data_IF_325471930882
#
_entry.id   IF_325471930882
#
_cell.length_a   1.000
_cell.length_b   1.000
_cell.length_c   1.000
_cell.angle_alpha   90.00
_cell.angle_beta   90.00
_cell.angle_gamma   90.00
#
_symmetry.space_group_name_H-M   'P 1'
#
loop_
_entity.id
_entity.type
_entity.pdbx_description
1 polymer ?
#
# COMPACT_ATOMS: atom_id res chain seq x y z
N UNK A 1 2.72 -20.54 10.88
CA UNK A 1 3.86 -18.44 10.22
C UNK A 1 3.85 -18.29 8.99
N UNK A 2 3.57 -19.36 7.88
CA UNK A 2 3.72 -19.05 6.71
C UNK A 2 1.89 -18.09 6.72
N UNK A 3 1.14 -18.50 6.94
CA UNK A 3 -0.56 -18.42 6.98
C UNK A 3 -0.19 -16.91 7.34
N UNK A 4 0.31 -16.79 8.88
CA UNK A 4 0.18 -15.57 9.84
C UNK A 4 1.26 -14.26 8.92
N UNK A 5 1.94 -14.42 8.15
CA UNK A 5 2.56 -13.31 7.58
C UNK A 5 1.65 -12.68 6.41
N UNK A 6 0.69 -13.68 6.08
CA UNK A 6 -0.12 -12.49 4.68
C UNK A 6 -1.50 -12.78 5.28
N UNK A 7 -1.66 -13.19 6.52
CA UNK A 7 -3.01 -12.08 7.44
C UNK A 7 -2.75 -10.92 7.86
N UNK A 8 -1.41 -10.64 8.28
CA UNK A 8 -0.81 -9.10 8.95
C UNK A 8 -1.11 -8.17 8.25
N UNK A 9 -1.42 -8.30 6.56
CA UNK A 9 -1.82 -6.68 6.16
C UNK A 9 -3.77 -7.10 5.78
N UNK A 10 -4.48 -7.58 6.63
CA UNK A 10 -5.59 -7.20 6.44
C UNK A 10 -6.20 -5.62 6.72
N UNK A 11 -7.07 -5.45 5.78
CA UNK A 11 -7.39 -4.20 6.42
C UNK A 11 -8.63 -4.37 7.92
N UNK A 12 -8.07 -3.51 8.23
CA UNK A 12 -8.42 -3.21 9.65
C UNK A 12 -9.60 -1.88 9.73
N UNK A 13 -10.90 -1.54 10.47
CA UNK A 13 -12.07 -0.91 10.66
C UNK A 13 -13.38 -1.48 9.83
N UNK A 14 -13.19 -2.37 9.63
CA UNK A 14 -14.97 -2.70 9.55
C UNK A 14 -15.03 -4.37 9.53
N UNK A 15 -16.19 -4.15 10.29
CA UNK A 15 -16.80 -4.83 11.03
C UNK A 15 -17.20 -6.51 10.14
N UNK A 16 -17.15 -6.34 8.60
CA UNK A 16 -17.30 -7.36 8.32
C UNK A 16 -16.27 -7.47 6.75
N UNK A 17 -15.67 -8.75 6.88
CA UNK A 17 -14.42 -8.52 5.63
C UNK A 17 -15.57 -9.37 4.63
N UNK A 18 -16.97 -9.58 4.47
CA UNK A 18 -17.93 -10.18 3.21
C UNK A 18 -17.94 -8.82 2.26
N UNK A 19 -17.86 -7.44 3.08
CA UNK A 19 -18.09 -6.73 1.62
C UNK A 19 -16.63 -5.62 0.86
N UNK A 20 -16.58 -5.62 -0.17
CA UNK A 20 -15.53 -4.71 -0.45
C UNK A 20 -15.68 -2.96 -0.22
N UNK A 21 -14.67 -2.14 0.43
CA UNK A 21 -14.46 -1.18 0.41
C UNK A 21 -14.81 -0.98 -0.95
N UNK A 22 -15.56 0.23 -0.89
CA UNK A 22 -15.50 1.56 -1.75
C UNK A 22 -15.45 3.06 -0.69
N UNK A 23 -14.10 3.54 -1.22
CA UNK A 23 -13.57 4.59 -0.65
C UNK A 23 -14.59 5.89 -2.00
N UNK A 24 -14.22 7.31 -0.79
CA UNK A 24 -14.48 8.34 -1.57
C UNK A 24 -12.96 8.96 -1.62
N UNK A 25 -12.24 8.77 -0.97
CA UNK A 25 -10.90 9.28 -0.53
C UNK A 25 -9.82 8.74 -0.26
N UNK A 26 -9.05 8.43 -1.14
CA UNK A 26 -7.79 7.31 -0.75
C UNK A 26 -6.76 8.27 0.00
N UNK A 27 -6.12 8.35 1.24
CA UNK A 27 -5.21 9.17 2.07
C UNK A 27 -4.05 7.88 2.05
N UNK A 28 -2.24 8.81 1.41
CA UNK A 28 -1.57 7.88 1.73
C UNK A 28 -0.30 8.25 2.87
N UNK A 29 0.69 7.71 3.80
CA UNK A 29 1.58 8.02 4.83
C UNK A 29 2.20 9.29 3.87
N UNK A 30 3.22 9.13 2.92
CA UNK A 30 3.51 9.83 2.04
C UNK A 30 3.77 10.03 1.03
N UNK A 31 3.94 11.06 0.39
CA UNK A 31 4.44 11.12 -1.52
C UNK A 31 5.27 10.81 -2.06
N UNK A 32 5.96 9.39 -2.33
CA UNK A 32 6.48 8.91 -2.47
C UNK A 32 5.99 8.31 -4.25
N UNK A 33 6.39 7.50 -4.75
CA UNK A 33 5.89 6.39 -5.77
C UNK A 33 4.70 5.98 -5.70
N UNK A 34 4.54 5.17 -4.39
CA UNK A 34 3.11 5.06 -4.18
C UNK A 34 2.07 5.95 -4.06
N UNK A 35 2.26 7.24 -3.48
CA UNK A 35 1.20 8.18 -3.55
C UNK A 35 1.14 8.63 -5.21
N UNK A 36 1.54 8.59 -5.93
CA UNK A 36 1.71 8.76 -7.52
C UNK A 36 1.14 8.22 -8.38
N UNK A 37 1.36 6.30 -7.87
CA UNK A 37 0.46 5.43 -8.38
C UNK A 37 -0.88 5.25 -7.71
N UNK A 38 -1.37 5.37 -6.77
CA UNK A 38 -2.99 5.55 -5.76
C UNK A 38 -3.30 7.49 -6.88
N UNK A 39 -2.98 8.01 -6.83
CA UNK A 39 -2.84 9.49 -7.37
C UNK A 39 -3.53 9.17 -8.88
N UNK A 40 -3.06 8.56 -9.51
CA UNK A 40 -3.10 8.03 -11.09
C UNK A 40 -4.89 7.49 -10.69
N UNK A 41 -4.44 6.25 -10.16
CA UNK A 41 -5.45 5.70 -10.31
C UNK A 41 -7.16 6.51 -9.36
N UNK A 42 -7.18 7.18 -8.85
CA UNK A 42 -8.31 7.75 -7.98
C UNK A 42 -8.62 8.71 -8.95
N UNK A 43 -7.73 9.60 -9.94
CA UNK A 43 -8.22 10.27 -11.01
C UNK A 43 -8.93 9.95 -12.43
N UNK A 44 -8.36 8.33 -12.56
CA UNK A 44 -9.21 7.08 -13.55
C UNK A 44 -10.93 7.38 -12.88
N UNK A 45 -10.45 7.42 -11.54
CA UNK A 45 -11.94 6.51 -10.79
C UNK A 45 -12.68 7.98 -10.54
N UNK A 46 -11.98 8.69 -10.31
CA UNK A 46 -13.39 9.97 -9.61
C UNK A 46 -13.15 10.31 -8.01
N UNK A 47 -12.08 9.46 -7.56
CA UNK A 47 -11.48 9.47 -6.46
C UNK A 47 -10.90 10.75 -5.98
N UNK A 48 -10.80 11.14 -5.03
CA UNK A 48 -9.63 11.73 -4.08
C UNK A 48 -8.58 11.06 -3.48
N UNK A 49 -7.24 11.95 -4.12
CA UNK A 49 -6.14 11.06 -3.33
C UNK A 49 -5.18 12.39 -2.78
N UNK A 50 -5.03 11.95 -1.20
CA UNK A 50 -4.15 12.84 -1.22
C UNK A 50 -3.06 12.35 -0.10
N UNK A 51 -1.73 12.87 0.01
CA UNK A 51 -1.08 12.79 0.53
C UNK A 51 -0.30 13.06 2.12
N UNK A 52 -0.55 12.40 3.12
CA UNK A 52 -0.32 13.19 4.82
C UNK A 52 1.57 13.47 5.19
N UNK A 53 1.80 13.43 3.93
CA UNK A 53 3.35 13.74 4.05
C UNK A 53 3.74 13.39 5.81
N UNK A 54 3.68 12.01 6.13
CA UNK A 54 4.14 11.55 7.38
C UNK A 54 2.79 11.06 7.93
N UNK A 55 3.18 9.93 8.41
CA UNK A 55 2.53 8.77 9.31
C UNK A 55 1.77 9.46 10.54
N UNK A 56 2.29 10.48 11.37
CA UNK A 56 1.86 11.32 12.50
C UNK A 56 0.44 12.20 12.09
N UNK A 57 0.47 12.75 10.75
CA UNK A 57 -0.75 13.36 10.12
C UNK A 57 -2.18 12.77 9.58
N UNK A 58 -1.83 11.20 9.80
CA UNK A 58 -3.24 10.16 8.91
C UNK A 58 -3.67 10.77 10.99
N UNK A 59 -3.61 10.23 11.96
CA UNK A 59 -4.36 11.04 12.83
C UNK A 59 -5.33 11.91 12.66
N UNK A 60 -4.71 12.94 12.32
CA UNK A 60 -4.94 14.63 12.47
C UNK A 60 -6.11 14.49 11.04
N UNK A 61 -5.60 14.26 9.82
CA UNK A 61 -6.59 13.87 8.76
C UNK A 61 -7.79 13.26 9.39
N UNK A 62 -7.78 12.10 9.73
CA UNK A 62 -9.38 11.61 10.53
C UNK A 62 -10.05 12.04 11.48
N UNK A 63 -8.92 12.47 12.10
CA UNK A 63 -9.85 13.48 13.48
C UNK A 63 -11.16 14.48 12.65
N UNK A 64 -10.72 15.05 11.83
CA UNK A 64 -11.12 16.28 11.39
C UNK A 64 -12.08 15.87 10.24
N UNK A 65 -12.09 14.62 9.68
CA UNK A 65 -12.38 14.13 8.28
C UNK A 65 -13.48 13.25 8.85
N UNK A 66 -14.70 13.31 10.03
CA UNK A 66 -15.14 11.88 10.38
C UNK A 66 -16.28 11.50 9.57
N UNK A 67 -16.90 11.94 8.81
CA UNK A 67 -18.05 11.67 8.42
C UNK A 67 -18.03 11.12 6.55
N UNK A 68 -16.55 11.20 6.29
CA UNK A 68 -16.09 10.52 4.89
C UNK A 68 -15.84 9.05 4.74
N UNK A 69 -15.70 8.77 3.10
CA UNK A 69 -15.79 7.23 3.45
C UNK A 69 -14.35 7.07 2.85
N UNK A 70 -13.15 6.99 4.01
CA UNK A 70 -11.66 6.98 3.90
C UNK A 70 -11.30 5.76 3.81
N UNK A 71 -10.14 5.85 2.66
CA UNK A 71 -8.92 4.32 2.62
C UNK A 71 -7.59 5.03 3.16
N UNK A 72 -7.35 4.83 3.69
CA UNK A 72 -5.41 5.00 4.14
C UNK A 72 -5.10 3.82 4.31
N UNK A 73 -3.60 3.78 2.88
CA UNK A 73 -2.57 3.29 2.87
C UNK A 73 -1.76 3.72 3.64
N UNK A 74 -1.27 2.68 4.30
CA UNK A 74 0.38 3.30 4.38
C UNK A 74 1.33 1.82 4.85
N UNK A 75 2.71 2.22 4.82
CA UNK A 75 3.84 1.22 5.31
C UNK A 75 2.96 0.39 6.35
N UNK A 76 3.26 -0.84 6.68
CA UNK A 76 2.74 -1.33 7.66
C UNK A 76 4.04 -1.60 8.86
N UNK A 77 4.75 -1.84 8.54
CA UNK A 77 6.35 -1.81 8.96
C UNK A 77 6.78 0.03 9.68
N UNK A 78 6.59 0.87 8.87
CA UNK A 78 6.80 2.06 9.23
C UNK A 78 5.61 2.67 10.26
N UNK A 79 4.27 2.14 10.13
CA UNK A 79 3.38 2.84 10.54
C UNK A 79 2.77 2.20 12.18
N UNK A 80 3.71 1.16 12.19
CA UNK A 80 3.56 0.78 13.98
C UNK A 80 3.28 1.36 14.99
N UNK A 81 4.46 2.54 15.06
CA UNK A 81 4.41 3.57 15.86
C UNK A 81 2.80 4.15 16.09
N UNK A 82 2.78 4.49 15.29
CA UNK A 82 1.10 5.27 14.96
C UNK A 82 -0.34 4.63 15.13
N UNK A 83 0.02 3.16 15.04
CA UNK A 83 -1.44 2.37 14.50
C UNK A 83 -2.27 2.43 15.63
N UNK A 84 -2.03 2.12 17.17
CA UNK A 84 -2.97 2.07 18.29
C UNK A 84 -3.69 3.75 18.64
N UNK A 85 -2.89 5.36 18.16
CA UNK A 85 -3.69 5.94 17.57
C UNK A 85 -4.74 5.98 16.91
N UNK A 86 -4.40 5.54 15.69
CA UNK A 86 -5.46 5.43 14.39
C UNK A 86 -6.55 4.52 14.94
N UNK A 87 -6.05 3.43 15.05
CA UNK A 87 -7.47 2.20 15.43
C UNK A 87 -8.03 3.04 16.84
N UNK A 88 -7.73 3.84 17.70
CA UNK A 88 -8.88 4.37 18.42
C UNK A 88 -9.49 5.22 18.07
N UNK A 89 -9.23 6.06 16.57
CA UNK A 89 -9.83 7.14 15.85
C UNK A 89 -10.56 6.49 15.24
N UNK A 90 -10.24 5.49 14.49
CA UNK A 90 -11.31 4.53 14.01
C UNK A 90 -12.32 3.48 14.52
N UNK A 91 -12.08 3.43 15.92
CA UNK A 91 -13.06 2.72 16.47
C UNK A 91 -14.22 2.91 16.48
N UNK A 92 -15.15 1.93 16.09
CA UNK A 92 -16.42 1.94 15.78
C UNK A 92 -17.15 3.16 14.19
N UNK A 93 -16.09 2.99 13.46
CA UNK A 93 -15.91 4.01 12.55
C UNK A 93 -16.25 2.71 11.36
N UNK A 94 -17.33 2.70 10.35
CA UNK A 94 -17.86 1.98 9.49
C UNK A 94 -17.47 2.50 7.85
N UNK A 95 -16.77 3.79 8.12
CA UNK A 95 -16.72 4.62 6.85
C UNK A 95 -14.73 4.71 6.57
N UNK A 96 -14.00 4.24 7.23
CA UNK A 96 -12.34 4.07 7.27
C UNK A 96 -12.19 2.71 7.16
N UNK A 97 -11.39 2.59 6.33
CA UNK A 97 -10.48 1.33 5.87
C UNK A 97 -9.18 1.48 6.47
N UNK A 98 -8.44 0.76 6.63
CA UNK A 98 -6.98 0.65 6.64
C UNK A 98 -5.94 -0.74 6.08
N UNK A 99 -5.22 -0.37 5.11
CA UNK A 99 -4.69 -1.16 4.38
C UNK A 99 -3.31 -0.77 4.45
N UNK A 100 -2.35 -1.89 4.77
CA UNK A 100 -1.09 -1.69 5.34
C UNK A 100 -0.06 -2.73 4.95
N UNK A 101 -0.01 -2.44 3.24
CA UNK A 101 0.96 -3.65 2.94
C UNK A 101 2.33 -3.30 3.60
N UNK A 102 3.47 -4.36 3.46
CA UNK A 102 4.50 -4.09 4.02
C UNK A 102 5.67 -2.48 3.41
N UNK A 103 5.36 -2.95 2.10
CA UNK A 103 5.46 -1.22 1.37
C UNK A 103 5.03 -1.36 -0.23
N UNK A 104 4.62 -0.28 -0.47
CA UNK A 104 4.59 0.00 -2.30
C UNK A 104 5.22 -1.03 -2.78
N UNK A 105 6.94 -1.15 -2.54
CA UNK A 105 7.90 -2.05 -3.39
C UNK A 105 7.75 -2.84 -3.37
N UNK A 106 6.79 -3.72 -1.62
CA UNK A 106 6.39 -5.31 -1.32
C UNK A 106 4.92 -5.28 -2.55
N UNK A 107 4.24 -4.28 -2.76
CA UNK A 107 3.37 -5.02 -3.45
C UNK A 107 3.44 -4.91 -4.87
N UNK A 108 4.38 -3.92 -5.71
CA UNK A 108 4.84 -4.20 -7.43
C UNK A 108 5.42 -5.73 -6.95
N UNK A 109 6.77 -6.01 -6.58
CA UNK A 109 7.18 -8.01 -5.98
C UNK A 109 6.00 -8.66 -5.97
N UNK A 110 5.07 -8.58 -5.30
CA UNK A 110 4.07 -9.27 -4.56
C UNK A 110 3.17 -9.53 -5.78
N UNK A 111 3.04 -8.59 -6.76
CA UNK A 111 2.04 -8.94 -8.27
C UNK A 111 2.77 -9.61 -8.81
N UNK A 112 3.80 -9.97 -8.79
CA UNK A 112 4.38 -10.96 -10.24
C UNK A 112 4.73 -10.53 -11.43
N UNK A 113 4.77 -9.15 -10.98
CA UNK A 113 4.85 -8.22 -12.76
C UNK A 113 6.39 -8.23 -13.22
N UNK A 114 7.04 -9.32 -12.44
CA UNK A 114 8.69 -9.68 -12.59
C UNK A 114 9.22 -10.87 -13.02
N UNK A 115 8.22 -11.31 -12.49
CA UNK A 115 8.26 -12.96 -13.36
C UNK A 115 9.76 -13.08 -12.87
N UNK A 116 10.27 -12.83 -11.43
CA UNK A 116 12.19 -13.12 -11.18
C UNK A 116 11.55 -14.20 -10.35
N UNK A 117 12.12 -15.62 -10.54
CA UNK A 117 12.66 -16.40 -9.57
C UNK A 117 13.33 -15.84 -8.00
N UNK A 118 14.40 -14.91 -8.03
CA UNK A 118 14.92 -13.95 -6.91
C UNK A 118 13.83 -13.49 -6.32
N UNK A 119 13.02 -12.61 -7.29
CA UNK A 119 12.00 -12.04 -6.18
C UNK A 119 10.97 -12.87 -5.68
N UNK A 120 10.89 -13.58 -6.19
CA UNK A 120 9.62 -14.47 -5.25
C UNK A 120 10.45 -15.82 -4.55
N UNK A 121 11.77 -15.99 -4.40
CA UNK A 121 12.04 -16.46 -3.40
C UNK A 121 12.37 -16.07 -1.74
N UNK A 122 12.65 -14.32 -2.31
CA UNK A 122 12.66 -13.26 -1.18
C UNK A 122 11.56 -13.39 -0.89
N UNK A 123 10.91 -13.29 -1.51
CA UNK A 123 9.11 -12.94 -0.80
C UNK A 123 8.25 -14.20 -0.36
N UNK A 124 8.94 -15.27 -0.46
CA UNK A 124 8.69 -16.52 0.67
C UNK A 124 9.45 -16.68 2.05
N UNK A 125 10.86 -15.83 1.94
CA UNK A 125 11.29 -16.25 3.18
C UNK A 125 12.50 -15.02 3.48
N UNK A 126 11.53 -13.56 3.59
CA UNK A 126 12.58 -12.55 3.88
C UNK A 126 12.92 -12.14 4.49
N UNK A 127 13.27 -13.30 5.71
CA UNK A 127 13.89 -12.86 6.68
C UNK A 127 15.62 -13.93 6.33
N UNK A 128 15.81 -14.42 5.50
CA UNK A 128 16.30 -15.42 5.13
C UNK A 128 18.04 -14.61 4.24
N UNK A 129 17.45 -13.31 3.63
CA UNK A 129 18.02 -12.67 2.60
C UNK A 129 18.13 -11.13 3.54
N UNK A 130 17.62 -10.36 4.08
CA UNK A 130 17.69 -9.51 5.12
C UNK A 130 18.62 -9.51 5.64
N UNK A 131 19.63 -8.40 5.84
CA UNK A 131 20.69 -8.33 6.56
C UNK A 131 20.87 -7.39 7.17
N UNK A 132 20.32 -7.11 8.38
CA UNK A 132 20.07 -6.56 9.50
C UNK A 132 20.96 -5.41 9.81
N UNK A 133 22.20 -5.17 9.94
CA UNK A 133 23.31 -4.38 9.25
C UNK A 133 23.51 -3.53 8.43
N UNK A 134 22.95 -3.83 7.34
CA UNK A 134 22.23 -2.94 6.05
C UNK A 134 20.85 -2.32 5.66
N UNK A 135 20.36 -3.07 6.73
CA UNK A 135 18.71 -2.67 6.30
C UNK A 135 18.06 -2.13 7.49
N UNK A 136 17.98 -0.99 7.82
CA UNK A 136 17.00 -0.62 9.44
C UNK A 136 15.73 -1.07 9.06
N UNK A 137 15.22 -1.21 8.45
CA UNK A 137 13.44 -1.15 7.71
C UNK A 137 13.09 -2.30 7.06
N UNK A 138 12.13 -3.09 6.90
CA UNK A 138 11.67 -3.59 5.89
C UNK A 138 11.06 -2.61 4.16
N UNK A 139 11.10 -2.36 4.81
CA UNK A 139 10.73 -1.06 3.55
C UNK A 139 11.76 -0.95 2.57
N UNK A 140 12.91 -0.17 3.61
CA UNK A 140 14.48 0.06 2.72
C UNK A 140 14.96 -1.62 2.11
N UNK A 141 14.45 -2.39 2.71
CA UNK A 141 15.36 -3.87 1.94
C UNK A 141 14.39 -4.04 0.51
N UNK A 142 13.07 -3.95 0.49
CA UNK A 142 12.21 -3.98 -0.40
C UNK A 142 12.30 -2.64 -1.69
N UNK A 143 12.78 -1.70 -1.38
CA UNK A 143 13.19 -0.52 -2.34
C UNK A 143 14.57 -0.97 -2.57
N UNK A 144 15.69 -1.38 -2.24
CA UNK A 144 16.68 -2.04 -2.53
C UNK A 144 16.37 -2.99 -3.73
N UNK A 145 15.89 -3.79 -3.31
CA UNK A 145 15.51 -5.41 -3.91
C UNK A 145 15.12 -4.65 -4.92
N UNK A 146 13.97 -4.25 -5.40
CA UNK A 146 12.98 -3.96 -6.42
C UNK A 146 13.93 -2.96 -7.49
N UNK A 147 14.49 -1.73 -6.89
CA UNK A 147 15.71 -0.87 -7.55
C UNK A 147 16.64 -1.84 -8.41
N UNK A 148 17.01 -2.81 -7.64
CA UNK A 148 18.65 -4.13 -8.25
C UNK A 148 17.72 -4.52 -9.33
N UNK A 149 16.59 -5.58 -8.97
CA UNK A 149 16.34 -6.00 -9.97
C UNK A 149 15.24 -5.63 -11.38
N UNK A 150 15.32 -4.10 -11.07
CA UNK A 150 14.70 -3.08 -12.09
C UNK A 150 15.43 -2.60 -12.91
N UNK A 151 16.94 -1.84 -12.54
CA UNK A 151 17.90 -0.88 -13.06
C UNK A 151 17.99 -0.87 -14.43
N UNK A 152 17.93 -2.00 -14.81
CA UNK A 152 18.23 -2.35 -16.24
C UNK A 152 16.95 -3.17 -17.18
N UNK A 153 15.85 -2.60 -16.56
CA UNK A 153 14.52 -3.02 -17.65
C UNK A 153 13.79 -1.89 -17.64
N UNK A 154 12.94 -1.53 -18.43
CA UNK A 154 12.04 -1.06 -18.83
C UNK A 154 10.96 -0.27 -17.31
N UNK A 155 10.90 -1.59 -16.43
CA UNK A 155 10.45 -1.40 -14.89
C UNK A 155 11.40 -0.39 -13.91
N UNK A 156 12.25 -0.25 -14.99
CA UNK A 156 13.66 0.52 -13.45
C UNK A 156 12.93 1.26 -12.79
N UNK A 157 13.03 1.00 -11.40
CA UNK A 157 11.95 1.98 -10.13
C UNK A 157 13.18 2.55 -9.61
N UNK A 158 12.28 3.69 -9.45
CA UNK A 158 13.10 4.66 -8.38
C UNK A 158 11.39 5.23 -7.14
N UNK A 159 11.74 5.38 -5.65
CA UNK A 159 11.53 5.49 -5.01
C UNK A 159 10.18 6.76 -5.03
N UNK A 160 11.12 7.84 -5.41
CA UNK A 160 10.53 9.53 -5.33
C UNK A 160 9.67 9.99 -6.90
N UNK A 161 9.94 8.98 -7.99
CA UNK A 161 9.53 9.24 -9.39
C UNK A 161 8.99 7.64 -9.94
N UNK A 162 7.51 7.46 -9.93
CA UNK A 162 7.27 6.41 -10.61
C UNK A 162 7.39 6.59 -11.57
N UNK A 163 7.60 5.22 -12.11
CA UNK A 163 7.50 5.04 -13.75
C UNK A 163 6.35 4.85 -14.12
N UNK A 164 6.19 5.44 -15.31
CA UNK A 164 4.83 5.43 -16.34
C UNK A 164 4.70 4.16 -16.72
N UNK A 165 5.67 3.16 -16.67
CA UNK A 165 5.15 2.00 -17.06
C UNK A 165 4.66 1.11 -15.93
N UNK A 166 4.37 1.75 -14.46
CA UNK A 166 3.72 0.72 -13.30
C UNK A 166 2.20 1.30 -13.51
N UNK A 167 1.67 2.51 -14.89
CA UNK A 167 0.73 2.92 -14.66
C UNK A 167 0.05 2.10 -16.02
N UNK A 168 0.30 1.32 -16.87
CA UNK A 168 -0.09 0.57 -18.03
C UNK A 168 -1.05 -0.32 -17.30
N UNK A 169 -2.24 -0.63 -18.10
CA UNK A 169 -3.52 -1.44 -17.73
C UNK A 169 -2.78 -2.72 -16.88
N UNK A 170 -2.52 -3.66 -17.76
CA UNK A 170 -2.19 -5.11 -17.11
C UNK A 170 -0.87 -4.83 -15.83
N UNK A 171 -0.01 -4.07 -15.69
CA UNK A 171 0.93 -3.94 -14.88
C UNK A 171 -0.10 -3.41 -13.64
N UNK A 172 -0.76 -2.37 -13.87
CA UNK A 172 -1.44 -1.38 -12.23
C UNK A 172 -2.52 -2.51 -12.23
N UNK A 173 -3.11 -3.20 -13.34
CA UNK A 173 -4.36 -4.08 -12.65
C UNK A 173 -3.90 -5.08 -11.53
N UNK A 174 -2.70 -5.61 -12.15
CA UNK A 174 -1.48 -6.52 -11.18
C UNK A 174 -1.66 -6.01 -10.25
N UNK A 175 -1.09 -4.65 -9.62
CA UNK A 175 -0.95 -4.04 -8.11
C UNK A 175 -2.12 -4.23 -7.80
N UNK A 176 -3.30 -3.51 -8.23
CA UNK A 176 -4.51 -3.40 -7.50
C UNK A 176 -5.05 -4.39 -7.36
N UNK A 177 -4.70 -6.09 -7.62
CA UNK A 177 -5.54 -7.28 -7.48
C UNK A 177 -4.78 -7.71 -6.20
N UNK A 178 -3.76 -6.96 -5.56
CA UNK A 178 -3.07 -7.09 -3.88
C UNK A 178 -4.13 -6.85 -3.46
N UNK A 179 -5.19 -5.82 -3.93
CA UNK A 179 -6.50 -5.34 -2.66
C UNK A 179 -7.20 -5.43 -3.06
N UNK A 180 -7.59 -6.64 -3.51
CA UNK A 180 -8.66 -7.67 -3.43
C UNK A 180 -9.69 -7.40 -3.03
N UNK A 181 -9.84 -7.15 -1.34
CA UNK A 181 -11.25 -6.21 -0.73
C UNK A 181 -10.94 -4.79 -0.66
N UNK A 182 -10.89 -4.47 -1.43
CA UNK A 182 -10.86 -2.58 -2.12
C UNK A 182 -11.53 -2.48 -3.38
N UNK A 183 -12.66 -1.55 -3.36
CA UNK A 183 -12.98 -1.83 -4.69
C UNK A 183 -13.43 -0.30 -4.80
N UNK A 184 -12.12 0.06 -6.08
CA UNK A 184 -12.08 1.16 -6.20
C UNK A 184 -12.73 1.90 -7.65
N UNK A 185 -13.23 1.05 -8.40
CA UNK A 185 -14.72 1.89 -9.10
C UNK A 185 -16.03 2.35 -8.85
N UNK A 186 -16.05 3.64 -9.07
CA UNK A 186 -16.71 4.35 -9.03
C UNK A 186 -18.25 3.34 -9.87
N UNK A 187 -19.22 3.03 -8.86
CA UNK A 187 -20.27 2.86 -9.02
C UNK A 187 -21.36 4.03 -10.26
N UNK A 188 -21.17 4.15 -11.58
CA UNK A 188 -21.60 5.08 -11.89
C UNK A 188 -23.58 4.34 -11.43
N UNK A 189 -24.18 5.58 -10.20
CA UNK A 189 -25.38 5.87 -10.41
C UNK A 189 -26.18 6.48 -11.19
#
# INVERSE_FOLDING_TARGET
LKQSYHEFYRIYGTDTYEDKVSPETIITEDSNSGYQFFEHVCIENGLKCESMNGKSNVFHYLNKHKGEKILVIADGAAFGSEIDRVLQVIHGRKNVALYLPESFEWMIMDADILKNNTVRSILSNPSEYVESKLYFSWERFFTAILIEQTKDTYLAYAKRKLNPAYLSGAIKESILRKMNIIDLNKKDE
#
